data_IF_205803304466
#
_entry.id   IF_205803304466
#
_cell.length_a   1.000
_cell.length_b   1.000
_cell.length_c   1.000
_cell.angle_alpha   90.00
_cell.angle_beta   90.00
_cell.angle_gamma   90.00
#
_symmetry.space_group_name_H-M   'P 1'
#
loop_
_entity.id
_entity.type
_entity.pdbx_description
1 polymer ?
#
# COMPACT_ATOMS: atom_id res chain seq x y z
N UNK A 1 -13.62 -8.03 -6.16
CA UNK A 1 -13.86 -7.16 -5.26
C UNK A 1 -15.37 -6.31 -5.20
N UNK A 2 -16.04 -7.01 -4.43
CA UNK A 2 -17.16 -5.26 -3.72
C UNK A 2 -16.74 -4.47 -3.27
N UNK A 3 -16.93 -3.28 -3.30
CA UNK A 3 -16.47 -2.30 -2.69
C UNK A 3 -16.48 -2.35 -0.97
N UNK A 4 -15.01 -2.49 -0.31
CA UNK A 4 -15.58 -2.58 1.36
C UNK A 4 -14.98 -1.14 1.75
N UNK A 5 -15.89 -1.04 2.60
CA UNK A 5 -15.57 0.31 3.53
C UNK A 5 -14.75 0.21 4.55
N UNK A 6 -13.42 0.88 4.93
CA UNK A 6 -12.71 0.92 6.04
C UNK A 6 -12.46 2.35 6.44
N UNK A 7 -12.98 2.25 8.38
CA UNK A 7 -12.82 3.63 8.92
C UNK A 7 -12.05 3.23 9.97
N UNK A 8 -11.59 4.55 10.53
CA UNK A 8 -10.58 5.02 11.72
C UNK A 8 -11.24 6.16 12.67
N UNK A 9 -10.92 6.62 13.40
CA UNK A 9 -11.02 8.06 14.24
C UNK A 9 -10.86 9.17 13.37
N UNK A 10 -10.56 9.11 11.97
CA UNK A 10 -9.64 10.32 11.11
C UNK A 10 -10.11 10.09 10.06
N UNK A 11 -10.48 8.98 9.37
CA UNK A 11 -11.05 8.93 7.62
C UNK A 11 -12.18 7.67 7.47
N UNK A 12 -12.56 8.26 6.77
CA UNK A 12 -13.53 6.71 5.91
C UNK A 12 -13.49 6.94 4.40
N UNK A 13 -12.42 5.36 3.79
CA UNK A 13 -12.53 5.04 2.79
C UNK A 13 -12.95 4.33 2.23
N UNK A 14 -13.62 3.99 0.82
CA UNK A 14 -14.03 3.19 -0.03
C UNK A 14 -12.79 2.14 -0.53
N UNK A 15 -12.70 1.38 -0.46
CA UNK A 15 -11.39 0.42 -1.22
C UNK A 15 -12.06 -0.41 -2.16
N UNK A 16 -11.57 -0.78 -3.64
CA UNK A 16 -12.37 -1.85 -4.66
C UNK A 16 -11.32 -1.76 -5.78
N UNK A 17 -12.00 -2.99 -6.62
CA UNK A 17 -11.10 -3.05 -7.92
C UNK A 17 -11.94 -2.62 -9.05
N UNK A 18 -10.94 -2.05 -9.74
CA UNK A 18 -11.46 -0.96 -10.78
C UNK A 18 -10.41 -1.42 -12.04
N UNK A 19 -11.51 -2.29 -13.23
CA UNK A 19 -10.71 -2.16 -14.05
C UNK A 19 -10.41 -1.30 -15.72
N UNK A 20 -9.10 -1.22 -16.06
CA UNK A 20 -8.55 -0.34 -16.84
C UNK A 20 -8.07 -0.82 -18.08
N UNK A 21 -7.88 -0.35 -19.37
CA UNK A 21 -7.76 -0.60 -20.40
C UNK A 21 -6.12 -1.55 -20.28
N UNK A 22 -5.37 -1.06 -19.52
CA UNK A 22 -4.04 -1.61 -19.06
C UNK A 22 -3.97 -2.25 -18.04
N UNK A 23 -5.16 -3.01 -17.20
CA UNK A 23 -4.89 -3.96 -16.51
C UNK A 23 -6.19 -3.58 -15.22
N UNK A 24 -6.08 -4.55 -13.85
CA UNK A 24 -6.90 -3.94 -12.50
C UNK A 24 -6.03 -3.37 -12.10
N UNK A 25 -6.79 -2.53 -11.21
CA UNK A 25 -6.64 -1.50 -10.27
C UNK A 25 -6.96 -1.35 -8.63
N UNK A 26 -6.42 -0.97 -7.88
CA UNK A 26 -7.33 -1.17 -6.28
C UNK A 26 -7.62 0.24 -6.36
N UNK A 27 -9.09 0.93 -6.58
CA UNK A 27 -9.41 2.19 -6.62
C UNK A 27 -9.13 2.28 -4.59
N UNK A 28 -8.67 3.80 -4.18
CA UNK A 28 -8.96 4.11 -3.24
C UNK A 28 -9.73 5.38 -3.32
N UNK A 29 -11.20 5.52 -2.34
CA UNK A 29 -11.97 7.13 -2.36
C UNK A 29 -11.58 7.50 -0.96
N UNK A 30 -11.53 8.68 -0.63
CA UNK A 30 -11.88 9.44 0.46
C UNK A 30 -13.34 10.01 0.46
N UNK A 31 -14.07 8.97 1.32
CA UNK A 31 -15.66 9.39 1.78
C UNK A 31 -15.70 10.86 1.75
N UNK A 32 -15.07 11.40 2.71
CA UNK A 32 -14.87 12.75 2.97
C UNK A 32 -14.85 14.19 1.92
N UNK A 33 -13.74 13.97 1.55
CA UNK A 33 -13.35 14.69 -0.35
C UNK A 33 -13.84 14.22 -1.38
N UNK A 34 -13.92 13.00 -0.93
CA UNK A 34 -14.23 12.72 -2.44
C UNK A 34 -13.25 12.04 -3.64
N UNK A 35 -11.66 12.50 -2.84
CA UNK A 35 -10.37 12.17 -4.04
C UNK A 35 -10.44 11.41 -4.03
N UNK A 36 -9.84 10.44 -4.38
CA UNK A 36 -9.55 9.09 -5.15
C UNK A 36 -8.22 8.98 -6.05
N UNK A 37 -7.57 7.67 -5.84
CA UNK A 37 -6.44 7.32 -6.41
C UNK A 37 -6.52 6.13 -7.06
N UNK A 38 -5.68 5.55 -8.01
CA UNK A 38 -5.77 4.41 -8.91
C UNK A 38 -4.57 3.30 -8.81
N UNK A 39 -4.51 2.58 -7.76
CA UNK A 39 -3.13 1.94 -7.48
C UNK A 39 -2.89 0.84 -8.38
N UNK A 40 -1.81 0.62 -9.37
CA UNK A 40 -1.62 -0.80 -9.83
C UNK A 40 -0.98 -1.89 -8.77
N UNK A 41 -0.83 -3.26 -9.80
CA UNK A 41 -0.04 -3.55 -8.78
C UNK A 41 1.44 -3.46 -8.51
N UNK A 42 2.26 -2.68 -9.54
CA UNK A 42 3.11 -2.51 -8.57
C UNK A 42 3.60 -1.18 -7.65
N UNK A 43 2.02 -0.24 -8.13
CA UNK A 43 2.20 0.97 -7.23
C UNK A 43 2.20 0.32 -5.42
N UNK A 44 1.24 -1.03 -5.44
CA UNK A 44 0.99 -1.52 -4.23
C UNK A 44 2.50 -2.67 -3.86
N UNK A 45 2.94 -3.25 -4.53
CA UNK A 45 4.11 -4.17 -4.70
C UNK A 45 5.19 -3.16 -3.59
N UNK A 46 5.26 -2.09 -4.48
CA UNK A 46 6.22 -0.31 -3.82
C UNK A 46 5.82 -0.26 -2.34
N UNK A 47 4.36 -0.39 -2.16
CA UNK A 47 4.03 0.12 -0.92
C UNK A 47 4.67 -0.93 0.11
N UNK A 48 4.80 -2.18 -0.02
CA UNK A 48 5.34 -3.33 0.56
C UNK A 48 6.76 -2.85 1.22
N UNK A 49 7.60 -3.12 0.13
CA UNK A 49 8.70 -2.24 0.37
C UNK A 49 9.17 -1.30 1.21
N UNK A 50 8.34 -0.43 1.02
CA UNK A 50 8.56 1.24 0.97
C UNK A 50 8.30 0.86 2.90
N UNK A 51 7.62 0.27 3.63
CA UNK A 51 7.37 -0.18 4.86
C UNK A 51 8.75 -0.66 5.44
N UNK A 52 9.27 -1.72 4.74
CA UNK A 52 10.77 -2.15 5.05
C UNK A 52 11.68 -1.10 4.65
N UNK A 53 11.94 0.45 4.03
CA UNK A 53 12.61 1.24 4.08
C UNK A 53 12.56 2.16 5.44
N UNK A 54 13.94 3.08 5.06
CA UNK A 54 14.32 3.46 6.68
C UNK A 54 14.05 4.84 6.49
N UNK A 55 13.65 5.53 5.31
CA UNK A 55 13.86 6.72 5.12
C UNK A 55 12.96 7.29 4.01
N UNK A 56 11.98 8.51 4.08
CA UNK A 56 11.53 9.39 2.85
C UNK A 56 10.04 9.89 2.99
N UNK A 57 9.71 10.76 2.65
CA UNK A 57 8.08 11.16 2.67
C UNK A 57 6.86 10.36 2.67
N UNK A 58 7.34 9.43 1.93
CA UNK A 58 6.04 8.32 1.44
C UNK A 58 6.16 7.70 2.69
N UNK A 59 7.28 7.27 3.35
CA UNK A 59 7.42 6.36 4.84
C UNK A 59 6.40 7.09 5.89
N UNK A 60 6.80 9.16 5.98
CA UNK A 60 6.26 9.23 6.88
C UNK A 60 4.40 9.21 6.82
N UNK A 61 4.45 9.12 5.65
CA UNK A 61 2.32 8.68 4.99
C UNK A 61 2.46 7.62 5.82
N UNK A 62 3.21 6.50 5.68
CA UNK A 62 2.36 5.19 6.06
C UNK A 62 3.04 4.57 7.61
N UNK A 63 3.25 5.77 8.70
CA UNK A 63 3.58 5.45 9.37
C UNK A 63 4.52 4.00 10.33
N UNK A 64 4.26 3.66 11.12
CA UNK A 64 4.77 2.17 11.54
C UNK A 64 4.37 1.19 11.50
N UNK A 65 4.73 -0.04 11.48
CA UNK A 65 4.26 -1.28 11.42
C UNK A 65 3.93 -2.14 12.24
N UNK A 66 2.37 -2.42 12.63
CA UNK A 66 1.56 -3.01 13.68
C UNK A 66 1.79 -4.55 12.78
N UNK A 67 2.73 -5.28 14.30
CA UNK A 67 2.84 -6.60 13.98
C UNK A 67 1.56 -7.38 13.80
N UNK A 68 1.37 -7.88 12.76
CA UNK A 68 -0.04 -8.82 12.60
C UNK A 68 0.37 -10.62 13.11
N UNK A 69 -0.92 -10.16 14.04
CA UNK A 69 -1.11 -12.39 14.43
C UNK A 69 -2.59 -12.47 12.97
N UNK A 70 -1.44 -13.57 12.69
CA UNK A 70 -2.23 -13.92 11.03
C UNK A 70 -3.50 -13.49 11.11
N UNK A 71 -4.10 -13.20 10.16
CA UNK A 71 -5.26 -13.31 9.80
C UNK A 71 -5.70 -14.38 9.77
N UNK A 72 -7.13 -14.81 10.79
CA UNK A 72 -7.64 -15.90 9.76
C UNK A 72 -8.55 -15.53 8.50
N UNK A 73 -8.36 -16.90 7.32
CA UNK A 73 -8.25 -16.25 5.87
C UNK A 73 -9.37 -14.95 5.74
N UNK A 74 -8.89 -14.29 4.92
CA UNK A 74 -9.83 -12.83 4.28
C UNK A 74 -10.23 -13.61 3.17
N UNK A 75 -11.19 -12.93 2.66
CA UNK A 75 -11.71 -13.12 0.75
C UNK A 75 -10.16 -11.98 0.54
N UNK A 76 -8.87 -12.85 0.26
CA UNK A 76 -7.81 -12.03 -0.34
C UNK A 76 -7.85 -12.27 -1.86
N UNK A 77 -8.14 -11.39 -2.77
CA UNK A 77 -7.72 -11.31 -4.10
C UNK A 77 -6.81 -11.23 -4.77
N UNK A 78 -6.25 -11.54 -6.00
CA UNK A 78 -5.18 -10.90 -6.37
C UNK A 78 -5.20 -9.93 -7.58
N UNK A 79 -4.32 -8.94 -7.57
CA UNK A 79 -4.04 -7.85 -8.56
C UNK A 79 -2.55 -8.31 -9.41
N UNK A 80 -3.05 -8.36 -10.29
CA UNK A 80 -1.62 -8.82 -11.14
C UNK A 80 -1.86 -8.08 -12.48
N UNK A 81 -0.21 -7.45 -12.98
CA UNK A 81 -0.02 -7.16 -14.66
C UNK A 81 1.24 -7.57 -15.03
N UNK A 82 1.88 -7.58 -15.83
CA UNK A 82 3.39 -8.27 -16.54
C UNK A 82 4.44 -8.15 -15.44
N UNK A 83 4.39 -7.21 -14.62
CA UNK A 83 5.63 -6.96 -13.87
C UNK A 83 5.56 -7.18 -12.10
N UNK A 84 4.36 -7.08 -12.04
CA UNK A 84 3.84 -7.53 -10.24
C UNK A 84 2.45 -8.24 -10.01
N UNK A 85 2.38 -8.67 -8.71
CA UNK A 85 1.16 -10.12 -8.44
C UNK A 85 1.20 -9.78 -7.05
N UNK A 86 0.31 -9.00 -6.97
CA UNK A 86 -0.10 -9.21 -5.13
C UNK A 86 -1.80 -9.60 -4.73
N UNK A 87 -1.43 -10.13 -3.56
CA UNK A 87 -2.82 -10.17 -2.81
C UNK A 87 -3.35 -9.27 -2.18
N UNK A 88 -4.50 -8.93 -1.98
CA UNK A 88 -5.23 -7.59 -1.46
C UNK A 88 -6.58 -7.88 -0.76
N UNK A 89 -6.49 -7.05 0.67
CA UNK A 89 -8.24 -7.41 1.00
C UNK A 89 -8.00 -6.65 2.50
N UNK A 90 -9.36 -6.69 2.74
CA UNK A 90 -9.83 -6.54 4.43
C UNK A 90 -9.24 -7.39 4.79
N UNK A 91 -8.64 -6.95 6.33
CA UNK A 91 -8.00 -7.55 7.20
C UNK A 91 -8.85 -6.83 8.90
N UNK A 92 -9.17 -7.51 9.75
CA UNK A 92 -9.31 -6.92 11.19
C UNK A 92 -7.87 -6.93 11.97
N UNK A 93 -7.76 -6.34 12.19
CA UNK A 93 -6.75 -5.52 13.48
C UNK A 93 -7.79 -5.51 15.47
N UNK A 94 -6.85 -5.46 16.14
CA UNK A 94 -6.67 -4.85 17.36
C UNK A 94 -7.26 -3.60 17.30
N UNK A 95 -6.82 -2.81 16.28
CA UNK A 95 -6.65 -1.40 16.18
C UNK A 95 -8.04 -0.92 14.92
N UNK A 96 -8.32 -2.05 14.64
CA UNK A 96 -9.83 -1.73 13.63
C UNK A 96 -9.53 -2.40 12.16
N UNK A 97 -10.51 -2.29 11.50
CA UNK A 97 -9.83 -2.73 9.51
C UNK A 97 -9.64 -1.95 9.31
N UNK A 98 -8.20 -2.82 8.27
CA UNK A 98 -7.54 -2.64 7.07
C UNK A 98 -6.95 -2.68 6.31
N UNK A 99 -6.60 -2.21 5.01
CA UNK A 99 -6.22 -2.70 3.52
C UNK A 99 -4.80 -3.98 3.98
N UNK A 100 -5.02 -4.93 3.92
CA UNK A 100 -3.73 -6.20 3.69
C UNK A 100 -3.08 -5.88 2.47
N UNK A 101 -1.57 -6.16 1.92
CA UNK A 101 -1.00 -6.12 0.74
C UNK A 101 -0.55 -7.18 1.03
N UNK A 102 -0.15 -8.11 0.50
CA UNK A 102 1.26 -9.05 0.36
C UNK A 102 1.49 -9.21 -1.42
N UNK A 103 2.92 -8.95 -1.28
CA UNK A 103 3.49 -9.16 -2.82
C UNK A 103 3.72 -11.07 -2.49
N UNK A 104 3.53 -11.34 -3.73
CA UNK A 104 3.70 -12.73 -3.95
C UNK A 104 5.02 -12.92 -4.58
N UNK A 105 5.79 -12.12 -4.88
CA UNK A 105 7.22 -12.55 -5.37
C UNK A 105 8.16 -13.06 -4.09
N UNK A 106 8.18 -11.64 -3.62
CA UNK A 106 8.85 -11.40 -2.10
C UNK A 106 8.26 -12.04 -0.86
N UNK A 107 7.21 -11.90 -0.60
CA UNK A 107 6.17 -12.03 0.85
C UNK A 107 6.37 -11.15 1.19
N UNK A 108 6.91 -10.10 0.80
CA UNK A 108 6.89 -8.77 1.86
C UNK A 108 5.45 -8.81 2.02
N UNK A 109 4.90 -7.79 3.33
CA UNK A 109 3.69 -7.38 3.94
C UNK A 109 3.48 -5.88 4.69
N UNK A 110 2.14 -5.46 3.57
CA UNK A 110 2.06 -3.94 4.55
C UNK A 110 0.61 -4.20 4.80
N UNK A 111 0.02 -4.00 6.02
CA UNK A 111 -1.22 -3.04 6.66
C UNK A 111 -1.52 -1.67 6.37
N UNK A 112 -2.22 -1.13 5.89
CA UNK A 112 -2.66 0.20 5.47
C UNK A 112 -3.49 0.72 6.34
N UNK A 113 -3.97 2.14 7.07
CA UNK A 113 -4.83 2.58 7.99
C UNK A 113 -5.47 3.00 6.97
N UNK A 114 -6.86 3.25 7.51
CA UNK A 114 -8.52 4.32 6.62
C UNK A 114 -7.13 5.48 6.44
N UNK A 115 -6.75 6.47 7.42
CA UNK A 115 -5.96 7.39 7.48
C UNK A 115 -4.91 8.02 6.71
N UNK A 116 -4.04 6.63 6.38
CA UNK A 116 -3.10 6.41 5.49
C UNK A 116 -3.44 6.18 3.99
N UNK A 117 -4.67 5.34 3.63
CA UNK A 117 -5.32 4.95 2.85
C UNK A 117 -5.64 6.37 1.64
N UNK A 118 -6.33 7.41 3.23
CA UNK A 118 -6.58 9.03 2.28
C UNK A 118 -5.80 9.52 2.31
N UNK A 119 -4.17 9.45 3.13
CA UNK A 119 -3.07 10.18 2.84
C UNK A 119 -2.80 9.80 1.26
N UNK A 120 -2.45 8.82 0.26
CA UNK A 120 -3.00 8.14 -0.88
C UNK A 120 -3.35 9.08 -0.85
N UNK A 121 -4.81 9.37 -1.65
CA UNK A 121 -5.53 10.23 -1.95
C UNK A 121 -5.40 11.52 -2.53
N UNK A 122 -4.55 11.72 -2.03
CA UNK A 122 -4.01 13.34 -2.00
C UNK A 122 -2.60 13.37 -2.81
N UNK A 123 -1.82 12.25 -3.11
CA UNK A 123 -0.50 12.26 -3.58
C UNK A 123 -0.99 12.07 -5.60
N UNK A 124 -0.09 12.14 -6.56
CA UNK A 124 -0.43 12.09 -7.84
C UNK A 124 0.37 10.67 -8.00
N UNK A 125 0.28 10.32 -9.03
CA UNK A 125 1.32 9.05 -9.42
C UNK A 125 2.95 9.07 -9.62
N UNK A 126 3.69 10.53 -10.05
CA UNK A 126 4.65 11.16 -9.90
C UNK A 126 5.20 10.70 -8.62
N UNK A 127 4.24 11.46 -7.34
CA UNK A 127 5.11 11.35 -5.86
C UNK A 127 5.22 9.38 -5.51
N UNK A 128 4.66 7.78 -6.58
CA UNK A 128 4.67 7.33 -6.39
C UNK A 128 5.97 6.44 -7.27
N UNK A 129 6.36 7.16 -7.76
CA UNK A 129 7.49 6.69 -8.60
C UNK A 129 8.61 6.17 -7.74
N UNK A 130 9.09 6.53 -6.44
CA UNK A 130 10.09 5.90 -5.31
C UNK A 130 9.91 4.62 -5.37
N UNK A 131 8.41 3.99 -5.67
CA UNK A 131 7.98 2.92 -5.25
C UNK A 131 8.50 1.53 -5.96
N UNK A 132 8.73 2.60 -7.52
CA UNK A 132 8.83 1.74 -8.59
C UNK A 132 10.51 1.24 -9.25
N UNK A 133 11.09 1.96 -8.60
CA UNK A 133 12.43 2.04 -8.68
C UNK A 133 13.28 1.93 -7.13
N UNK A 134 13.68 0.53 -6.65
CA UNK A 134 14.38 0.72 -5.57
C UNK A 134 15.89 1.17 -5.41
N UNK A 135 16.38 1.36 -6.49
CA UNK A 135 17.73 2.05 -6.79
C UNK A 135 17.91 3.31 -5.63
N UNK A 136 16.87 3.79 -5.61
CA UNK A 136 16.53 5.34 -4.70
C UNK A 136 16.50 4.94 -2.81
N UNK A 137 15.55 3.28 -2.78
CA UNK A 137 15.73 2.70 -1.64
C UNK A 137 16.72 2.81 -1.30
N UNK A 138 18.13 1.55 -2.08
CA UNK A 138 18.99 1.29 -1.90
C UNK A 138 20.28 1.96 -1.51
N UNK A 139 20.19 3.10 -1.88
CA UNK A 139 21.50 4.50 -1.93
C UNK A 139 21.03 4.90 -0.53
N UNK A 140 19.87 4.34 0.25
CA UNK A 140 20.16 5.44 1.55
C UNK A 140 20.57 4.20 2.27
N UNK A 141 20.95 2.95 2.22
CA UNK A 141 21.25 1.85 2.89
C UNK A 141 22.43 1.36 3.22
N UNK A 142 23.09 1.91 2.30
CA UNK A 142 24.77 1.79 1.98
C UNK A 142 25.59 2.66 3.30
N UNK A 143 25.86 2.43 4.36
CA UNK A 143 27.03 3.32 5.15
C UNK A 143 28.32 3.10 3.83
N UNK A 144 28.68 4.30 3.81
CA UNK A 144 29.94 4.33 2.86
C UNK A 144 31.28 3.83 4.03
N UNK A 145 31.68 2.52 3.35
CA UNK A 145 33.22 1.85 4.22
C UNK A 145 33.86 2.30 4.04
N UNK A 146 34.16 3.32 3.29
CA UNK A 146 35.21 4.56 3.32
C UNK A 146 35.94 5.40 3.91
N UNK A 147 35.19 5.24 5.46
CA UNK A 147 35.23 6.34 6.39
C UNK A 147 35.27 5.73 7.66
N UNK A 148 36.98 5.29 7.69
CA UNK A 148 37.62 4.96 8.76
C UNK A 148 39.79 5.62 8.47
#
# INVERSE_FOLDING_TARGET
>A
MPPELLKDTSATVEVGRFETASGSRLLVRDLESGAEIFLDPIELEGLTRLRESRDGPLRALLGETEAFEEPGPPELEILQNEFAMVQIGRVETGAGSRLFIRDLASRAEATLHPSELRGLTRLRHQHLAPLLDPSELVAAMEPDPDQV
#
